data_IF_662358433919
#
_entry.id   IF_662358433919
#
_cell.length_a   1.000
_cell.length_b   1.000
_cell.length_c   1.000
_cell.angle_alpha   90.00
_cell.angle_beta   90.00
_cell.angle_gamma   90.00
#
_symmetry.space_group_name_H-M   'P 1'
#
loop_
_entity.id
_entity.type
_entity.pdbx_description
1 polymer ?
#
# COMPACT_ATOMS: atom_id res chain seq x y z
N UNK A 1 22.63 -11.27 -0.52
CA UNK A 1 22.21 -10.07 -0.58
C UNK A 1 21.35 -9.84 -1.71
N UNK A 2 19.58 -9.64 -2.15
CA UNK A 2 19.30 -9.08 -2.92
C UNK A 2 19.87 -7.88 -3.28
N UNK A 3 20.22 -7.21 -4.69
CA UNK A 3 20.44 -6.35 -4.90
C UNK A 3 19.23 -5.55 -4.74
N UNK A 4 19.38 -3.93 -4.19
CA UNK A 4 17.99 -3.04 -3.80
C UNK A 4 17.74 -2.70 -5.40
N UNK A 5 18.44 -2.79 -6.23
CA UNK A 5 18.52 -2.56 -8.16
C UNK A 5 17.03 -3.53 -8.18
N UNK A 6 16.60 -4.80 -7.25
CA UNK A 6 15.53 -5.83 -8.02
C UNK A 6 14.60 -5.66 -7.58
N UNK A 7 14.34 -4.32 -6.69
CA UNK A 7 12.97 -4.29 -5.81
C UNK A 7 11.97 -3.24 -6.84
N UNK A 8 11.10 -4.27 -7.31
CA UNK A 8 9.86 -3.44 -8.16
C UNK A 8 9.64 -2.36 -7.50
N UNK A 9 9.73 -1.36 -8.42
CA UNK A 9 8.99 0.06 -8.35
C UNK A 9 7.79 0.27 -8.99
N UNK A 10 6.80 0.48 -7.89
CA UNK A 10 5.08 1.23 -8.46
C UNK A 10 5.37 2.05 -9.60
N UNK A 11 4.30 2.03 -10.92
CA UNK A 11 4.09 2.84 -11.93
C UNK A 11 2.91 3.59 -11.58
N UNK A 12 2.80 4.81 -12.15
CA UNK A 12 1.89 5.90 -12.13
C UNK A 12 0.29 5.10 -12.57
N UNK A 13 -0.11 4.15 -12.89
CA UNK A 13 -1.30 3.41 -12.63
C UNK A 13 -1.32 2.94 -11.42
N UNK A 14 -0.38 2.05 -10.70
CA UNK A 14 -0.15 2.16 -9.36
C UNK A 14 0.00 2.78 -7.98
N UNK A 15 0.81 4.12 -8.59
CA UNK A 15 0.49 5.17 -7.85
C UNK A 15 -0.89 5.88 -7.72
N UNK A 16 -1.71 5.89 -8.84
CA UNK A 16 -2.97 6.72 -8.84
C UNK A 16 -4.02 5.70 -8.27
N UNK A 17 -3.71 4.14 -8.13
CA UNK A 17 -4.94 3.50 -7.49
C UNK A 17 -4.59 3.22 -5.54
N UNK A 18 -3.71 3.65 -5.51
CA UNK A 18 -3.21 3.80 -4.45
C UNK A 18 -3.64 5.26 -3.69
N UNK A 19 -3.57 6.31 -4.11
CA UNK A 19 -4.07 7.22 -3.49
C UNK A 19 -5.52 7.26 -3.72
N UNK A 20 -6.69 6.58 -4.39
CA UNK A 20 -7.89 6.84 -4.77
C UNK A 20 -8.34 5.51 -3.26
N UNK A 21 -7.72 4.26 -2.82
CA UNK A 21 -7.82 3.33 -1.69
C UNK A 21 -7.63 4.26 -0.94
N UNK A 22 -6.45 5.12 -0.57
CA UNK A 22 -6.09 6.11 0.56
C UNK A 22 -7.47 6.99 1.33
N UNK A 23 -7.92 7.55 -0.18
CA UNK A 23 -9.01 8.06 0.34
C UNK A 23 -10.33 7.49 0.34
N UNK A 24 -10.77 6.80 -0.19
CA UNK A 24 -11.91 5.48 0.31
C UNK A 24 -11.73 5.19 1.58
N UNK A 25 -10.67 4.73 2.43
CA UNK A 25 -9.95 4.43 3.58
C UNK A 25 -10.28 5.46 4.66
N UNK A 26 -10.00 6.94 4.25
CA UNK A 26 -10.11 8.18 4.78
C UNK A 26 -11.83 8.28 5.18
N UNK A 27 -12.43 7.98 4.24
CA UNK A 27 -13.83 8.65 3.60
C UNK A 27 -14.63 7.48 4.90
N UNK A 28 -14.41 6.04 4.63
CA UNK A 28 -14.74 5.05 5.37
C UNK A 28 -14.80 5.08 7.02
N UNK A 29 -13.56 6.23 7.40
CA UNK A 29 -13.29 6.36 8.47
C UNK A 29 -13.97 7.71 9.22
N UNK A 30 -14.80 8.29 8.40
CA UNK A 30 -14.95 9.56 8.38
C UNK A 30 -14.25 11.36 8.03
N UNK A 31 -13.01 10.78 7.41
CA UNK A 31 -11.93 11.72 7.69
C UNK A 31 -12.27 11.87 6.23
N UNK A 32 -12.26 13.48 5.47
CA UNK A 32 -12.58 13.91 4.52
C UNK A 32 -11.37 14.52 4.38
N UNK A 33 -10.44 13.98 3.28
CA UNK A 33 -9.01 14.65 2.66
C UNK A 33 -9.33 15.87 2.10
N UNK A 34 -10.50 16.03 1.69
CA UNK A 34 -10.95 17.15 0.45
C UNK A 34 -10.53 18.58 1.47
N UNK A 35 -11.18 18.17 2.30
CA UNK A 35 -11.28 18.95 4.03
C UNK A 35 -9.95 19.63 4.72
N UNK A 36 -9.25 18.64 4.69
CA UNK A 36 -8.03 18.68 5.10
C UNK A 36 -7.10 19.60 4.27
N UNK A 37 -5.87 20.35 4.87
CA UNK A 37 -4.73 20.82 4.42
C UNK A 37 -3.62 20.00 3.78
N UNK A 38 -2.86 20.13 3.03
CA UNK A 38 -1.96 19.27 2.44
C UNK A 38 -0.77 18.87 3.54
N UNK A 39 -0.79 20.15 4.62
CA UNK A 39 0.39 19.56 5.79
C UNK A 39 -0.27 18.77 6.47
N UNK A 40 -1.91 18.30 7.24
CA UNK A 40 -2.22 17.80 7.70
C UNK A 40 -2.11 16.45 7.32
N UNK A 41 -2.67 16.29 5.90
CA UNK A 41 -2.57 15.00 5.33
C UNK A 41 -1.35 13.99 5.31
N UNK A 42 -0.11 15.19 5.21
CA UNK A 42 1.33 14.92 5.28
C UNK A 42 1.98 14.53 6.50
N UNK A 43 1.34 14.90 7.77
CA UNK A 43 1.65 14.91 9.02
C UNK A 43 0.70 13.54 9.41
N UNK A 44 -0.38 13.09 8.89
CA UNK A 44 -1.29 12.47 9.55
C UNK A 44 -0.46 11.19 8.67
N UNK A 45 -0.19 11.07 7.76
CA UNK A 45 0.07 9.72 6.84
C UNK A 45 1.38 9.44 6.77
N UNK A 46 1.78 8.39 6.93
CA UNK A 46 2.99 7.11 7.00
C UNK A 46 3.11 6.34 6.24
N UNK A 47 4.22 5.77 5.76
CA UNK A 47 4.10 4.85 4.57
C UNK A 47 5.49 4.03 5.01
N UNK A 48 5.22 2.86 5.51
CA UNK A 48 6.64 1.94 5.63
C UNK A 48 7.15 0.98 4.53
N UNK A 49 7.92 1.48 3.97
CA UNK A 49 8.37 0.31 2.89
C UNK A 49 9.22 -1.05 3.65
N UNK A 50 8.63 -2.04 3.41
CA UNK A 50 9.40 -3.32 3.60
C UNK A 50 10.81 -3.67 2.17
N UNK A 51 12.43 -4.51 2.48
CA UNK A 51 12.90 -4.61 1.76
C UNK A 51 12.87 -5.34 0.32
N UNK A 52 11.47 -5.92 0.00
CA UNK A 52 10.89 -6.51 -0.74
C UNK A 52 9.94 -5.82 -2.03
N UNK A 53 9.62 -4.17 -1.27
CA UNK A 53 8.99 -3.23 -2.13
C UNK A 53 7.58 -3.02 -1.57
N UNK A 54 7.42 -4.10 -0.71
CA UNK A 54 5.80 -3.69 0.08
C UNK A 54 5.94 -2.89 0.37
N UNK A 55 4.55 -1.77 0.68
CA UNK A 55 4.09 -0.60 1.40
C UNK A 55 3.38 -1.04 1.95
N UNK A 56 2.93 -0.33 3.01
CA UNK A 56 2.54 -0.11 3.83
C UNK A 56 2.22 1.23 4.85
N UNK A 57 0.70 1.63 4.31
CA UNK A 57 0.29 3.25 4.68
C UNK A 57 -0.53 3.20 6.00
N UNK A 58 -0.02 4.09 6.42
CA UNK A 58 -0.58 4.68 7.81
C UNK A 58 -1.49 5.72 8.27
N UNK A 59 -2.47 5.96 8.71
CA UNK A 59 -3.51 6.89 9.03
C UNK A 59 -3.35 7.36 10.53
N UNK A 60 -2.95 8.62 11.42
CA UNK A 60 -2.53 8.12 12.81
C UNK A 60 -2.29 7.30 13.12
N UNK A 61 -1.05 6.64 12.68
CA UNK A 61 -0.65 5.32 13.09
C UNK A 61 -1.32 4.12 12.51
N UNK A 62 -2.51 3.82 12.61
CA UNK A 62 -3.52 3.14 12.20
C UNK A 62 -3.32 2.88 10.58
N UNK A 63 -3.29 1.27 10.39
CA UNK A 63 -2.95 0.85 9.14
C UNK A 63 -4.20 0.71 8.19
N UNK A 64 -3.81 1.34 6.84
CA UNK A 64 -5.19 2.10 6.25
C UNK A 64 -5.28 0.86 5.11
N UNK A 65 -3.84 0.69 4.04
CA UNK A 65 -3.21 0.33 3.20
C UNK A 65 -2.32 -0.89 3.21
N UNK A 66 -2.38 -2.04 2.81
CA UNK A 66 -1.45 -2.77 2.80
C UNK A 66 -1.14 -2.73 0.69
N UNK A 67 0.08 -2.55 -0.12
CA UNK A 67 0.23 -2.55 -0.99
C UNK A 67 1.43 -3.87 -1.27
N UNK A 68 1.51 -5.13 -1.92
CA UNK A 68 2.47 -6.26 -1.66
C UNK A 68 2.85 -6.41 -3.52
N UNK A 69 4.11 -6.19 -4.07
CA UNK A 69 4.76 -6.73 -5.04
C UNK A 69 4.71 -8.14 -5.43
N UNK A 70 3.67 -9.14 -6.04
CA UNK A 70 3.75 -10.01 -6.88
C UNK A 70 4.18 -10.65 -7.96
N UNK A 71 5.58 -10.70 -7.52
CA UNK A 71 6.74 -11.49 -9.07
C UNK A 71 5.99 -12.65 -9.73
N UNK A 72 5.57 -12.55 -11.32
CA UNK A 72 5.11 -13.23 -11.80
C UNK A 72 6.08 -13.61 -12.81
N UNK A 73 6.41 -14.90 -13.00
CA UNK A 73 7.21 -15.50 -14.66
C UNK A 73 6.63 -16.43 -14.66
N UNK A 74 6.43 -16.36 -16.25
CA UNK A 74 5.51 -16.78 -17.37
C UNK A 74 6.10 -16.99 -18.77
N UNK A 75 6.36 -18.16 -19.16
CA UNK A 75 6.83 -18.36 -20.10
C UNK A 75 8.10 -17.68 -20.46
N UNK A 76 9.61 -17.54 -19.47
CA UNK A 76 10.31 -16.50 -19.55
C UNK A 76 10.53 -15.07 -19.34
N UNK A 77 8.95 -14.59 -19.23
CA UNK A 77 8.64 -13.14 -19.09
C UNK A 77 8.40 -12.62 -17.65
N UNK A 78 8.97 -11.92 -17.13
CA UNK A 78 9.14 -11.63 -15.49
C UNK A 78 8.06 -9.94 -15.91
N UNK A 79 6.71 -10.29 -15.09
CA UNK A 79 5.84 -9.74 -14.90
C UNK A 79 5.77 -9.29 -13.06
N UNK A 80 5.24 -7.85 -12.76
CA UNK A 80 4.96 -7.24 -11.76
C UNK A 80 3.59 -6.83 -11.66
N UNK A 81 2.80 -7.69 -10.81
CA UNK A 81 1.46 -7.49 -9.98
C UNK A 81 1.57 -6.47 -8.57
N UNK A 82 1.02 -5.74 -8.55
CA UNK A 82 0.30 -4.93 -7.12
C UNK A 82 -1.07 -5.38 -6.84
N UNK A 83 -0.60 -6.29 -5.68
CA UNK A 83 -2.22 -6.76 -4.49
C UNK A 83 -2.24 -5.17 -3.75
N UNK A 84 -3.59 -5.06 -3.34
CA UNK A 84 -3.87 -4.49 -2.78
C UNK A 84 -4.62 -4.69 -1.21
N UNK A 85 -4.53 -4.78 -0.14
CA UNK A 85 -5.59 -5.18 0.59
C UNK A 85 -5.66 -3.75 1.75
N UNK A 86 -6.64 -3.23 1.55
CA UNK A 86 -7.44 -2.98 2.95
C UNK A 86 -7.46 -3.77 4.36
N UNK A 87 -7.61 -2.36 5.48
CA UNK A 87 -8.21 -3.76 6.69
C UNK A 87 -9.11 -4.85 6.76
N UNK A 88 -9.91 -4.28 5.96
CA UNK A 88 -10.98 -5.35 5.95
C UNK A 88 -10.93 -6.78 5.31
N UNK A 89 -9.93 -6.61 3.76
CA UNK A 89 -9.63 -7.79 3.24
C UNK A 89 -8.40 -8.63 3.56
N UNK A 90 -7.64 -7.94 4.48
CA UNK A 90 -7.26 -9.28 5.18
C UNK A 90 -7.54 -10.21 5.28
N UNK A 91 -7.47 -11.64 4.62
CA UNK A 91 -7.69 -12.97 5.95
C UNK A 91 -7.02 -12.83 7.66
N UNK A 92 -8.01 -13.22 8.42
CA UNK A 92 -7.90 -13.01 9.56
C UNK A 92 -6.27 -13.91 9.89
N UNK A 93 -5.35 -13.09 10.36
CA UNK A 93 -4.28 -13.97 10.81
C UNK A 93 -4.71 -14.81 11.64
N UNK A 94 -4.27 -16.16 10.62
CA UNK A 94 -4.42 -17.24 11.37
C UNK A 94 -3.29 -17.51 12.57
N UNK A 95 -2.90 -16.88 13.60
CA UNK A 95 -2.75 -16.89 15.29
C UNK A 95 -2.63 -18.29 15.32
N UNK A 96 -1.74 -19.17 14.89
CA UNK A 96 -1.36 -20.57 15.63
C UNK A 96 -1.62 -20.23 17.16
N UNK A 97 -2.52 -19.83 17.76
CA UNK A 97 -2.46 -20.20 19.43
C UNK A 97 -2.33 -22.30 19.86
#
# INVERSE_FOLDING_TARGET
>A
MPHLEDVPKPNLHVAARVEELLREQLEERGVNPRNLAPEDIAAGMTCHLAPDGSMTYFWKEEPLLYVTPEKREKDGEHSVYWRMFTKDDMPPSSDPS
#
